data_IF_866259040929
#
_entry.id   IF_866259040929
#
_cell.length_a   1.000
_cell.length_b   1.000
_cell.length_c   1.000
_cell.angle_alpha   90.00
_cell.angle_beta   90.00
_cell.angle_gamma   90.00
#
_symmetry.space_group_name_H-M   'P 1'
#
loop_
_entity.id
_entity.type
_entity.pdbx_description
1 polymer ?
#
# COMPACT_ATOMS: atom_id res chain seq x y z
N UNK A 1 -49.75 1.73 -13.79
CA UNK A 1 -49.23 0.76 -12.83
C UNK A 1 -47.86 0.22 -14.12
N UNK A 2 -47.25 0.28 -13.85
CA UNK A 2 -45.92 -0.48 -12.02
C UNK A 2 -45.15 0.32 -11.60
N UNK A 3 -45.08 0.61 -10.64
CA UNK A 3 -44.20 0.67 -9.56
C UNK A 3 -42.48 1.60 -9.96
N UNK A 4 -42.95 2.81 -9.60
CA UNK A 4 -41.51 3.56 -9.27
C UNK A 4 -41.94 3.68 -7.79
N UNK A 5 -41.15 2.92 -7.12
CA UNK A 5 -40.58 3.28 -5.36
C UNK A 5 -39.19 2.89 -5.07
N UNK A 6 -38.23 3.55 -4.58
CA UNK A 6 -37.92 4.13 -3.85
C UNK A 6 -36.77 4.61 -3.28
N UNK A 7 -36.29 5.81 -3.82
CA UNK A 7 -35.33 6.60 -3.30
C UNK A 7 -35.04 6.67 -2.12
N UNK A 8 -35.09 6.18 -1.14
CA UNK A 8 -35.06 6.10 0.46
C UNK A 8 -33.77 7.38 0.85
N UNK A 9 -34.35 8.62 0.74
CA UNK A 9 -33.49 9.35 1.65
C UNK A 9 -32.93 8.14 3.28
N UNK A 10 -33.15 7.22 3.74
CA UNK A 10 -32.54 6.88 4.68
C UNK A 10 -31.38 6.46 5.20
N UNK A 11 -31.10 6.81 6.61
CA UNK A 11 -30.08 6.72 6.77
C UNK A 11 -29.26 5.05 7.34
N UNK A 12 -28.94 4.66 6.06
CA UNK A 12 -28.53 3.55 6.15
C UNK A 12 -27.42 3.54 6.50
N UNK A 13 -27.62 2.31 7.78
CA UNK A 13 -26.55 2.04 8.74
C UNK A 13 -25.81 1.14 8.18
N UNK A 14 -24.24 1.19 8.45
CA UNK A 14 -23.35 0.72 7.46
C UNK A 14 -23.03 -0.74 8.79
N UNK A 15 -23.38 -1.58 8.01
CA UNK A 15 -23.43 -2.85 8.54
C UNK A 15 -22.36 -4.26 7.25
N UNK A 16 -22.64 -4.96 8.08
CA UNK A 16 -21.80 -6.17 7.30
C UNK A 16 -20.86 -6.29 7.53
N UNK A 17 -19.98 -7.09 6.71
CA UNK A 17 -18.40 -7.50 6.65
C UNK A 17 -17.46 -6.55 5.55
N UNK A 18 -16.34 -5.76 6.24
CA UNK A 18 -15.70 -5.65 5.26
C UNK A 18 -14.38 -5.93 5.39
N UNK A 19 -13.71 -6.95 3.95
CA UNK A 19 -12.29 -7.29 4.38
C UNK A 19 -11.45 -6.16 3.64
N UNK A 20 -10.29 -5.97 4.11
CA UNK A 20 -9.40 -4.82 4.11
C UNK A 20 -8.15 -5.75 3.85
N UNK A 21 -7.14 -5.46 3.02
CA UNK A 21 -5.95 -6.01 2.79
C UNK A 21 -5.31 -4.56 2.40
N UNK A 22 -3.65 -4.66 3.22
CA UNK A 22 -3.18 -3.36 2.79
C UNK A 22 -1.38 -3.70 3.40
N UNK A 23 -0.23 -2.76 3.05
CA UNK A 23 0.99 -3.20 3.63
C UNK A 23 1.20 -3.07 4.86
N UNK A 24 1.97 -3.74 5.74
CA UNK A 24 2.11 -3.72 7.04
C UNK A 24 2.28 -2.66 7.94
N UNK A 25 3.78 -1.67 6.94
CA UNK A 25 3.59 -0.63 7.72
C UNK A 25 3.31 0.48 7.58
N UNK A 26 2.18 0.59 6.70
CA UNK A 26 1.20 1.75 6.51
C UNK A 26 -0.26 1.37 7.00
N UNK A 27 -0.44 -0.21 7.11
CA UNK A 27 -2.02 -0.51 7.99
C UNK A 27 -1.16 -0.55 9.23
N UNK A 28 -0.37 -0.92 9.95
CA UNK A 28 0.01 -0.43 11.40
C UNK A 28 -0.03 0.90 11.98
N UNK A 29 0.51 1.84 11.24
CA UNK A 29 0.46 3.18 11.30
C UNK A 29 -0.67 3.94 10.98
N UNK A 30 -1.16 3.82 9.76
CA UNK A 30 -2.28 4.71 9.25
C UNK A 30 -3.51 4.06 9.35
N UNK A 31 -3.83 2.89 8.84
CA UNK A 31 -5.07 2.49 8.40
C UNK A 31 -5.89 2.09 9.79
N UNK A 32 -4.66 0.94 10.56
CA UNK A 32 -5.94 0.19 11.98
C UNK A 32 -6.55 1.50 13.11
N UNK A 33 -5.62 2.92 13.18
CA UNK A 33 -6.46 3.86 13.93
C UNK A 33 -7.17 4.40 13.60
N UNK A 34 -7.71 4.38 11.99
CA UNK A 34 -8.78 5.03 11.37
C UNK A 34 -9.59 3.67 11.35
N UNK A 35 -9.28 2.69 11.11
CA UNK A 35 -10.39 1.24 10.52
C UNK A 35 -10.90 1.67 12.56
N UNK A 36 -10.27 1.53 13.89
CA UNK A 36 -10.90 1.40 15.06
C UNK A 36 -11.84 2.63 15.22
N UNK A 37 -11.52 3.65 14.71
CA UNK A 37 -12.64 4.93 15.05
C UNK A 37 -13.88 4.46 13.94
N UNK A 38 -13.71 4.18 12.62
CA UNK A 38 -14.45 3.40 12.09
C UNK A 38 -15.29 2.35 12.29
N UNK A 39 -15.09 1.49 12.87
CA UNK A 39 -15.58 1.03 13.59
C UNK A 39 -16.65 1.35 15.23
N UNK A 40 -16.10 2.03 15.54
CA UNK A 40 -16.96 2.77 16.69
C UNK A 40 -17.83 3.72 16.17
N UNK A 41 -17.84 4.43 15.12
CA UNK A 41 -18.86 4.89 14.04
C UNK A 41 -19.82 4.15 13.77
N UNK A 42 -19.06 3.06 13.39
CA UNK A 42 -20.45 1.77 12.84
C UNK A 42 -20.59 0.30 13.26
N UNK A 43 -21.09 0.22 14.52
CA UNK A 43 -21.07 -0.74 15.36
C UNK A 43 -21.64 -2.33 14.85
N UNK A 44 -22.94 -2.17 13.99
CA UNK A 44 -22.42 -3.31 13.10
C UNK A 44 -22.27 -3.77 12.15
N UNK A 45 -20.53 -3.29 11.78
CA UNK A 45 -19.65 -3.30 10.75
C UNK A 45 -18.46 -4.27 11.18
N UNK A 46 -18.06 -5.20 10.81
CA UNK A 46 -17.28 -6.56 10.82
C UNK A 46 -15.96 -5.92 10.29
N UNK A 47 -15.12 -5.50 10.62
CA UNK A 47 -13.87 -5.10 10.09
C UNK A 47 -12.97 -6.28 9.79
N UNK A 48 -12.71 -6.86 8.65
CA UNK A 48 -11.16 -7.68 8.51
C UNK A 48 -10.04 -7.01 8.23
N UNK A 49 -8.67 -7.07 8.70
CA UNK A 49 -7.90 -6.66 7.95
C UNK A 49 -7.11 -7.18 8.19
N UNK A 50 -6.38 -7.40 7.02
CA UNK A 50 -5.24 -8.21 6.56
C UNK A 50 -4.00 -7.63 5.93
N UNK A 51 -3.01 -8.04 6.82
CA UNK A 51 -1.71 -6.84 6.76
C UNK A 51 -0.29 -7.24 5.99
N UNK A 52 0.24 -7.50 4.56
CA UNK A 52 1.03 -7.84 4.04
C UNK A 52 1.51 -7.58 2.98
N UNK A 53 2.77 -7.63 2.56
CA UNK A 53 3.36 -7.16 1.65
C UNK A 53 3.60 -7.86 0.30
N UNK A 54 2.52 -9.05 0.21
CA UNK A 54 2.15 -10.10 -0.55
C UNK A 54 1.33 -9.04 -2.34
N UNK A 55 1.26 -9.66 -3.14
CA UNK A 55 0.37 -8.85 -4.20
C UNK A 55 -0.69 -9.81 -3.95
N UNK A 56 -1.84 -9.53 -3.39
CA UNK A 56 -3.00 -9.87 -3.67
C UNK A 56 -3.76 -10.41 -4.60
N UNK A 57 -4.85 -10.97 -5.24
CA UNK A 57 -5.20 -10.84 -6.45
C UNK A 57 -6.58 -10.64 -5.33
N UNK A 58 -7.53 -9.73 -5.71
CA UNK A 58 -8.50 -9.05 -4.90
C UNK A 58 -9.86 -9.86 -5.15
N UNK A 59 -10.31 -10.51 -6.24
CA UNK A 59 -11.13 -11.19 -6.67
C UNK A 59 -10.95 -12.24 -6.42
N UNK A 60 -9.84 -13.39 -6.64
CA UNK A 60 -9.77 -14.49 -6.04
C UNK A 60 -9.43 -14.69 -4.20
N UNK A 61 -9.02 -13.63 -3.36
CA UNK A 61 -8.86 -13.53 -2.38
C UNK A 61 -10.22 -13.25 -1.67
N UNK A 62 -10.91 -12.77 -2.46
CA UNK A 62 -12.68 -11.92 -1.88
C UNK A 62 -12.01 -11.05 -0.78
N UNK A 63 -11.12 -10.21 -0.94
CA UNK A 63 -11.24 -8.85 -0.61
C UNK A 63 -12.09 -7.78 -1.40
N UNK A 64 -12.90 -6.88 -0.14
CA UNK A 64 -13.55 -5.68 -0.93
C UNK A 64 -12.61 -4.97 -1.18
N UNK A 65 -11.77 -4.20 -0.18
CA UNK A 65 -10.57 -3.32 -0.70
C UNK A 65 -9.00 -3.50 -0.62
N UNK A 66 -8.39 -3.21 -1.31
CA UNK A 66 -6.82 -3.27 -1.30
C UNK A 66 -6.12 -1.81 -1.44
N UNK A 67 -5.35 -1.17 0.01
CA UNK A 67 -4.89 -0.17 -0.41
C UNK A 67 -3.49 -1.19 -0.79
N UNK A 68 -2.81 -0.19 -1.94
CA UNK A 68 -1.24 -0.85 -2.60
C UNK A 68 -0.63 0.88 -2.80
N UNK A 69 0.55 0.49 -3.15
CA UNK A 69 1.64 1.49 -3.16
C UNK A 69 1.76 0.96 -4.88
N UNK A 70 1.65 2.00 -5.75
CA UNK A 70 1.87 1.76 -7.44
C UNK A 70 0.43 2.23 -8.16
N UNK A 71 0.55 1.46 -9.64
CA UNK A 71 -0.40 2.36 -10.22
C UNK A 71 -1.17 0.67 -10.02
N UNK A 72 -2.50 0.80 -10.47
CA UNK A 72 -3.44 -0.42 -10.89
C UNK A 72 -2.60 -0.84 -12.46
N UNK A 73 -2.52 -2.23 -12.60
CA UNK A 73 -2.61 -3.06 -13.94
C UNK A 73 -3.74 -2.68 -14.58
N UNK A 74 -3.93 -3.08 -16.19
CA UNK A 74 -5.05 -3.49 -16.78
C UNK A 74 -6.06 -4.51 -15.87
N UNK A 75 -7.60 -3.90 -15.49
CA UNK A 75 -8.35 -4.50 -15.00
C UNK A 75 -9.63 -3.99 -14.86
N UNK A 76 -10.75 -4.65 -14.00
CA UNK A 76 -12.16 -4.06 -13.73
C UNK A 76 -12.36 -3.52 -12.71
N UNK A 77 -10.99 -2.83 -11.75
CA UNK A 77 -11.12 -3.24 -11.07
C UNK A 77 -11.08 -0.80 -10.60
N UNK A 78 -11.52 -0.47 -10.21
CA UNK A 78 -11.05 0.99 -9.77
C UNK A 78 -10.54 1.69 -8.56
N UNK A 79 -9.19 2.24 -8.92
CA UNK A 79 -8.25 2.86 -8.34
C UNK A 79 -8.59 4.35 -7.58
N UNK A 80 -8.45 4.74 -6.19
CA UNK A 80 -8.53 6.17 -5.97
C UNK A 80 -7.24 6.20 -5.47
N UNK A 81 -6.53 7.42 -5.88
CA UNK A 81 -5.01 7.98 -5.09
C UNK A 81 -5.46 8.44 -3.42
N UNK A 82 -5.23 7.77 -2.12
CA UNK A 82 -5.35 8.58 -1.05
C UNK A 82 -4.26 9.33 -0.64
N UNK A 83 -2.63 8.91 -1.07
CA UNK A 83 -1.97 9.59 -0.93
C UNK A 83 -0.94 9.47 -1.69
N UNK A 84 0.73 10.48 -1.64
CA UNK A 84 1.85 10.61 -2.40
C UNK A 84 2.98 9.37 -1.37
N UNK A 85 3.32 8.19 -1.80
CA UNK A 85 4.10 7.72 -1.46
C UNK A 85 5.78 7.97 -1.85
N UNK A 86 6.95 8.58 -1.04
CA UNK A 86 8.03 9.13 -1.45
C UNK A 86 9.19 7.81 -0.74
N UNK A 87 9.80 7.51 -1.70
CA UNK A 87 11.10 6.56 -1.53
C UNK A 87 12.19 7.41 -1.27
N UNK A 88 12.86 6.99 -0.02
CA UNK A 88 14.02 7.87 0.50
C UNK A 88 15.14 7.34 0.08
N UNK A 89 16.66 7.56 0.01
CA UNK A 89 17.63 7.11 0.07
C UNK A 89 18.09 7.04 1.66
N UNK A 90 18.16 5.91 2.72
CA UNK A 90 18.57 6.35 3.56
C UNK A 90 20.12 5.79 3.81
N UNK A 91 20.99 5.71 4.35
CA UNK A 91 22.65 5.21 5.51
C UNK A 91 22.73 5.34 6.71
N UNK A 92 22.88 4.44 7.36
CA UNK A 92 23.32 4.96 9.01
C UNK A 92 25.03 5.77 8.88
N UNK A 93 24.91 6.74 9.83
CA UNK A 93 25.84 8.05 9.72
C UNK A 93 27.16 7.03 9.91
N UNK A 94 27.32 5.83 10.77
CA UNK A 94 28.14 4.97 10.74
C UNK A 94 28.72 4.63 9.74
N UNK A 95 27.77 3.70 8.73
CA UNK A 95 28.23 3.36 7.53
C UNK A 95 28.72 4.27 6.22
N UNK A 96 28.14 5.66 5.93
CA UNK A 96 29.06 6.24 5.57
C UNK A 96 30.14 6.94 6.08
N UNK A 97 30.19 7.33 7.46
CA UNK A 97 32.01 7.43 7.85
C UNK A 97 33.06 6.35 7.71
N UNK A 98 32.68 5.10 7.23
CA UNK A 98 33.35 4.05 6.88
C UNK A 98 33.50 3.66 5.07
N UNK A 99 32.34 3.81 4.41
CA UNK A 99 32.54 3.78 2.81
C UNK A 99 32.23 5.25 2.18
N UNK A 100 32.16 6.27 2.70
CA UNK A 100 31.54 7.26 2.11
C UNK A 100 30.77 7.78 1.65
N UNK A 101 30.01 9.07 1.09
CA UNK A 101 28.76 8.96 1.27
C UNK A 101 28.59 9.26 -0.37
N UNK A 102 27.56 8.58 -1.14
CA UNK A 102 27.51 8.78 -3.05
C UNK A 102 27.33 10.03 -2.87
N UNK A 103 27.56 10.54 -4.12
CA UNK A 103 26.98 11.67 -4.70
C UNK A 103 26.20 11.97 -6.03
N UNK A 104 26.30 10.43 -6.75
CA UNK A 104 25.70 10.27 -8.04
C UNK A 104 24.94 8.52 -7.51
N UNK A 105 23.96 8.67 -8.84
CA UNK A 105 23.16 7.09 -8.49
C UNK A 105 24.37 6.18 -9.17
N UNK A 106 25.22 6.36 -9.68
CA UNK A 106 26.62 5.59 -9.87
C UNK A 106 26.93 4.98 -8.88
N UNK A 107 27.18 5.78 -8.05
CA UNK A 107 28.24 5.68 -6.74
C UNK A 107 27.73 4.16 -5.71
N UNK A 108 26.42 3.83 -5.77
CA UNK A 108 25.93 2.94 -5.12
C UNK A 108 25.77 1.64 -5.66
N UNK A 109 26.77 1.81 -6.88
CA UNK A 109 27.49 -0.19 -7.12
C UNK A 109 28.48 -0.35 -6.31
N UNK A 110 29.24 0.41 -5.56
CA UNK A 110 30.09 0.20 -4.85
C UNK A 110 29.87 0.45 -3.42
N UNK A 111 28.50 0.43 -2.80
CA UNK A 111 27.59 0.09 -1.56
C UNK A 111 27.10 -0.87 -1.53
N UNK A 112 26.94 -1.22 -0.45
CA UNK A 112 26.17 -2.48 0.06
C UNK A 112 24.72 -1.89 0.59
N UNK A 113 23.75 -2.55 -0.66
CA UNK A 113 22.26 -1.56 -0.66
C UNK A 113 21.43 -2.75 -0.39
N UNK A 114 21.08 -2.29 0.52
CA UNK A 114 19.76 -3.37 1.51
C UNK A 114 18.73 -3.39 0.88
N UNK A 115 18.01 -4.26 0.03
CA UNK A 115 16.77 -4.91 -1.08
C UNK A 115 15.94 -5.15 -0.67
N UNK A 116 14.96 -5.19 -0.77
CA UNK A 116 13.58 -5.96 -0.02
C UNK A 116 13.28 -7.08 -1.15
N UNK A 117 13.10 -8.41 -0.15
CA UNK A 117 13.09 -9.37 -1.40
C UNK A 117 11.49 -9.63 -1.65
N UNK A 118 10.74 -8.72 -1.37
CA UNK A 118 9.09 -9.03 -1.34
C UNK A 118 9.04 -8.59 -2.88
N UNK A 119 8.93 -8.90 -3.84
CA UNK A 119 8.44 -8.20 -5.29
C UNK A 119 8.74 -8.65 -6.80
N UNK A 120 8.31 -8.18 -7.75
CA UNK A 120 8.89 -8.44 -9.23
C UNK A 120 10.13 -7.87 -9.92
N UNK A 121 10.34 -7.03 -8.78
CA UNK A 121 11.84 -6.02 -9.15
C UNK A 121 13.16 -6.76 -8.55
N UNK A 122 13.56 -7.93 -9.14
CA UNK A 122 14.30 -8.87 -8.74
C UNK A 122 15.75 -7.99 -9.43
N UNK A 123 16.48 -6.50 -9.29
CA UNK A 123 17.60 -6.28 -8.80
C UNK A 123 17.88 -4.75 -9.56
N UNK A 124 16.82 -4.05 -9.58
CA UNK A 124 17.45 -2.55 -9.84
C UNK A 124 16.55 -1.45 -8.77
N UNK A 125 17.14 -0.68 -8.37
CA UNK A 125 16.67 0.60 -7.94
C UNK A 125 16.39 1.22 -9.07
N UNK A 126 14.66 2.54 -9.03
CA UNK A 126 14.79 3.31 -10.23
C UNK A 126 14.66 4.64 -9.54
N UNK A 127 15.02 5.52 -10.02
CA UNK A 127 15.09 6.63 -10.18
C UNK A 127 14.65 7.67 -11.10
N UNK A 128 13.61 7.60 -11.11
CA UNK A 128 12.80 8.40 -12.46
C UNK A 128 12.70 7.35 -13.66
N UNK A 129 13.48 8.09 -14.62
CA UNK A 129 13.80 6.94 -15.39
C UNK A 129 15.56 6.05 -15.79
N UNK A 130 15.78 6.20 -14.63
CA UNK A 130 17.42 5.97 -14.01
C UNK A 130 16.98 4.29 -13.92
N UNK A 131 18.17 3.66 -13.68
CA UNK A 131 18.21 2.28 -12.99
C UNK A 131 19.19 1.99 -12.47
N UNK A 132 19.66 1.72 -11.75
CA UNK A 132 20.87 0.99 -10.88
C UNK A 132 20.39 -0.60 -10.41
N UNK A 133 21.13 -1.21 -10.67
CA UNK A 133 21.69 -2.70 -10.37
C UNK A 133 22.59 -2.61 -8.88
N UNK A 134 21.88 -2.79 -7.63
CA UNK A 134 22.68 -2.51 -7.12
C UNK A 134 22.45 -4.17 -5.98
N UNK A 135 23.70 -4.32 -5.45
CA UNK A 135 24.16 -5.73 -4.44
C UNK A 135 23.73 -5.73 -2.98
#
# INVERSE_FOLDING_TARGET
EEAAADVGSGTHTVSGRLRINGPMSFGTRYLAPQVAQFMQAHPALDVRLDLNDRRVDLLEEGYDVAIRIGSLPDSSLIARRLARCQLVLCASPGYLAQHGTPLRIEDLTQHHCLRYRSGQNSGDWRFGQQYVSVT
#
